data_IF_494487464887
#
_entry.id   IF_494487464887
#
_cell.length_a   1.000
_cell.length_b   1.000
_cell.length_c   1.000
_cell.angle_alpha   90.00
_cell.angle_beta   90.00
_cell.angle_gamma   90.00
#
_symmetry.space_group_name_H-M   'P 1'
#
loop_
_entity.id
_entity.type
_entity.pdbx_description
1 polymer ?
#
# COMPACT_ATOMS: atom_id res chain seq x y z
N UNK A 1 -16.54 18.54 -10.90
CA UNK A 1 -15.71 17.86 -11.00
C UNK A 1 -15.49 16.49 -10.73
N UNK A 2 -15.01 16.00 -11.58
CA UNK A 2 -15.37 14.32 -12.62
C UNK A 2 -14.25 13.57 -10.75
N UNK A 3 -14.72 13.03 -10.06
CA UNK A 3 -13.98 11.91 -9.02
C UNK A 3 -12.33 11.64 -9.66
N UNK A 4 -12.90 11.20 -10.85
CA UNK A 4 -11.17 11.07 -11.46
C UNK A 4 -10.26 11.75 -11.22
N UNK A 5 -10.58 13.16 -11.86
CA UNK A 5 -9.56 14.53 -11.63
C UNK A 5 -9.24 14.21 -10.54
N UNK A 6 -10.23 14.45 -8.80
CA UNK A 6 -10.18 14.51 -8.04
C UNK A 6 -8.67 13.90 -7.41
N UNK A 7 -9.11 11.77 -8.03
CA UNK A 7 -8.24 10.72 -7.58
C UNK A 7 -7.05 11.02 -8.25
N UNK A 8 -6.82 11.52 -9.43
CA UNK A 8 -5.10 12.31 -10.00
C UNK A 8 -5.08 13.40 -9.33
N UNK A 9 -4.95 14.18 -8.59
CA UNK A 9 -4.93 15.08 -7.77
C UNK A 9 -4.39 14.78 -6.44
N UNK A 10 -5.35 14.00 -6.32
CA UNK A 10 -4.69 13.51 -4.81
C UNK A 10 -3.37 12.40 -4.90
N UNK A 11 -3.28 11.78 -5.86
CA UNK A 11 -1.91 11.21 -6.78
C UNK A 11 -0.90 12.07 -7.23
N UNK A 12 -1.04 13.74 -7.37
CA UNK A 12 -0.05 14.02 -8.13
C UNK A 12 1.38 14.51 -6.72
N UNK A 13 1.91 13.13 -6.84
CA UNK A 13 2.99 13.56 -5.58
C UNK A 13 3.84 14.08 -6.25
N UNK A 14 4.73 15.54 -5.57
CA UNK A 14 5.41 16.36 -6.09
C UNK A 14 6.73 15.62 -6.50
N UNK A 15 7.18 16.18 -7.46
CA UNK A 15 8.52 15.33 -8.05
C UNK A 15 8.36 13.96 -8.65
N UNK A 16 7.58 13.61 -8.94
CA UNK A 16 6.90 12.14 -9.26
C UNK A 16 5.87 12.72 -10.49
N UNK A 17 5.08 13.32 -9.84
CA UNK A 17 4.00 13.78 -11.23
C UNK A 17 3.84 15.48 -11.03
N UNK A 18 3.54 15.68 -12.23
CA UNK A 18 3.23 16.82 -12.16
C UNK A 18 1.79 17.91 -11.43
N UNK A 19 1.77 18.59 -11.45
CA UNK A 19 0.72 18.90 -10.44
C UNK A 19 -0.87 19.26 -11.01
N UNK A 20 -1.98 18.91 -10.58
CA UNK A 20 -3.48 18.36 -11.48
C UNK A 20 -4.23 20.02 -11.09
N UNK A 21 -4.04 20.49 -12.37
CA UNK A 21 -5.13 21.96 -12.29
C UNK A 21 -6.76 21.55 -12.57
N UNK A 22 -7.16 22.45 -11.63
CA UNK A 22 -8.71 22.04 -11.29
C UNK A 22 -9.15 23.64 -11.16
N UNK A 23 -10.19 24.18 -11.77
CA UNK A 23 -10.47 25.30 -11.50
C UNK A 23 -9.76 26.68 -11.59
N UNK A 24 -8.83 26.50 -11.97
CA UNK A 24 -7.42 27.46 -12.28
C UNK A 24 -6.41 27.15 -11.23
N UNK A 25 -6.76 26.39 -9.97
CA UNK A 25 -5.83 25.90 -8.91
C UNK A 25 -4.98 25.00 -9.08
N UNK A 26 -4.05 25.30 -8.59
CA UNK A 26 -2.62 23.41 -9.04
C UNK A 26 -2.87 22.77 -7.76
N UNK A 27 -3.26 21.69 -7.94
CA UNK A 27 -3.16 20.71 -6.68
C UNK A 27 -2.09 19.61 -6.99
N UNK A 28 -1.53 18.89 -5.62
CA UNK A 28 -0.50 18.26 -5.69
C UNK A 28 -1.36 17.18 -4.35
N UNK A 29 -0.40 16.10 -4.13
CA UNK A 29 -0.63 14.89 -3.24
C UNK A 29 -0.82 15.72 -1.64
N UNK A 30 -1.84 15.14 -1.27
CA UNK A 30 -1.98 15.92 0.28
C UNK A 30 -1.02 15.11 1.17
N UNK A 31 -0.13 14.21 1.03
CA UNK A 31 0.50 13.05 2.25
C UNK A 31 1.05 14.10 2.53
N UNK A 32 2.00 14.91 1.81
CA UNK A 32 3.31 15.94 2.40
C UNK A 32 2.88 16.86 3.46
N UNK A 33 1.42 17.06 3.51
CA UNK A 33 0.72 17.79 4.37
C UNK A 33 0.09 17.24 5.66
N UNK A 34 -0.83 16.31 5.07
CA UNK A 34 -2.11 15.61 5.97
C UNK A 34 -2.24 14.14 5.21
N UNK A 35 -1.52 13.14 6.16
CA UNK A 35 -1.24 11.74 5.59
C UNK A 35 -2.41 11.37 6.11
N UNK A 36 -3.47 10.38 5.74
CA UNK A 36 -4.61 10.15 6.38
C UNK A 36 -5.05 11.22 6.92
N UNK A 37 -6.28 11.87 5.89
CA UNK A 37 -7.14 12.88 7.15
C UNK A 37 -8.57 12.48 7.31
N UNK A 38 -8.32 11.69 8.55
CA UNK A 38 -9.04 10.83 9.09
C UNK A 38 -9.87 11.99 9.92
N UNK A 39 -9.48 13.33 9.95
CA UNK A 39 -10.95 14.09 10.89
C UNK A 39 -11.85 14.17 9.79
N UNK A 40 -12.01 14.16 8.93
CA UNK A 40 -13.35 14.09 7.87
C UNK A 40 -14.28 13.03 8.29
N UNK A 41 -13.95 11.68 8.56
CA UNK A 41 -14.52 11.04 8.91
C UNK A 41 -15.08 11.28 10.54
N UNK A 42 -13.90 11.49 11.36
CA UNK A 42 -14.25 11.39 12.89
C UNK A 42 -14.91 12.74 12.97
N UNK A 43 -15.32 13.46 12.48
CA UNK A 43 -16.27 14.56 12.48
C UNK A 43 -18.03 14.16 12.65
N UNK A 44 -17.69 13.28 11.75
CA UNK A 44 -19.39 12.56 11.48
C UNK A 44 -19.62 11.63 12.51
N UNK A 45 -18.43 11.73 13.78
CA UNK A 45 -18.94 11.10 14.86
C UNK A 45 -18.92 9.16 14.68
N UNK A 46 -17.79 9.08 14.14
CA UNK A 46 -17.75 7.16 14.04
C UNK A 46 -17.06 7.04 15.34
N UNK A 47 -17.97 5.64 15.66
CA UNK A 47 -17.60 4.86 16.40
C UNK A 47 -16.09 3.94 16.11
N UNK A 48 -16.30 3.40 14.76
CA UNK A 48 -14.53 2.64 14.63
C UNK A 48 -14.15 3.24 13.00
N UNK A 49 -13.33 3.97 13.85
CA UNK A 49 -12.67 4.10 12.29
C UNK A 49 -11.17 3.18 11.74
N UNK A 50 -11.55 2.28 10.06
CA UNK A 50 -10.26 2.00 10.03
C UNK A 50 -9.34 2.47 9.04
N UNK A 51 -8.31 2.32 9.24
CA UNK A 51 -6.90 3.34 8.76
C UNK A 51 -6.22 2.26 7.44
N UNK A 52 -6.08 3.04 6.09
CA UNK A 52 -5.19 1.66 5.85
C UNK A 52 -4.11 3.07 5.57
N UNK A 53 -2.83 2.14 5.69
CA UNK A 53 -1.38 2.98 5.53
C UNK A 53 -0.20 1.98 4.64
N UNK A 54 -0.49 2.06 3.16
CA UNK A 54 0.41 1.25 2.15
C UNK A 54 1.44 1.69 2.39
N UNK A 55 2.03 2.94 2.64
CA UNK A 55 3.20 3.89 2.57
C UNK A 55 4.04 3.65 4.05
N UNK A 56 4.81 2.66 4.28
CA UNK A 56 5.51 2.65 5.46
C UNK A 56 6.90 2.78 4.86
N UNK A 57 8.36 3.67 5.69
CA UNK A 57 9.73 3.60 5.99
C UNK A 57 9.83 2.27 5.54
N UNK A 58 11.25 1.62 5.37
CA UNK A 58 12.00 0.28 4.78
C UNK A 58 12.44 0.21 6.01
N UNK A 59 12.82 -0.57 7.08
CA UNK A 59 13.83 -1.00 7.70
C UNK A 59 14.59 -1.89 7.48
N UNK A 60 16.05 -1.72 7.53
CA UNK A 60 16.79 -2.54 6.53
C UNK A 60 17.74 -3.19 7.85
N UNK A 61 17.74 -2.72 8.89
CA UNK A 61 18.77 -3.38 10.52
C UNK A 61 18.22 -4.76 10.75
N UNK A 62 17.28 -5.10 9.93
CA UNK A 62 16.88 -7.00 10.49
C UNK A 62 17.18 -7.68 9.53
N UNK A 63 17.05 -6.71 8.10
CA UNK A 63 16.78 -7.39 6.29
C UNK A 63 18.26 -8.17 6.28
N UNK A 64 18.74 -9.57 6.68
CA UNK A 64 19.76 -10.57 5.98
C UNK A 64 20.51 -9.62 4.91
N UNK A 65 21.09 -10.18 4.76
CA UNK A 65 22.67 -9.48 3.35
C UNK A 65 22.02 -9.58 2.14
N UNK A 66 21.15 -9.95 1.82
CA UNK A 66 20.24 -9.66 0.54
C UNK A 66 19.62 -8.96 0.13
N UNK A 67 19.71 -7.67 0.28
CA UNK A 67 18.92 -6.38 0.27
C UNK A 67 20.12 -5.20 -0.28
N UNK A 68 20.31 -5.27 -1.07
CA UNK A 68 21.52 -4.11 -1.84
C UNK A 68 21.36 -2.96 -0.60
N UNK A 69 22.14 -2.14 -0.26
CA UNK A 69 22.21 -0.66 0.66
C UNK A 69 21.41 -0.01 0.36
N UNK A 70 20.38 0.63 0.80
CA UNK A 70 19.41 1.76 0.19
C UNK A 70 20.33 2.75 -0.65
N UNK A 71 21.39 3.40 -0.18
CA UNK A 71 22.41 4.08 -0.91
C UNK A 71 22.54 3.59 -2.58
N UNK A 72 23.12 2.26 -2.60
CA UNK A 72 23.14 1.79 -4.30
C UNK A 72 22.16 1.75 -5.16
N UNK A 73 20.63 1.71 -4.55
CA UNK A 73 19.83 1.81 -5.59
C UNK A 73 19.77 3.52 -6.10
N UNK A 74 20.79 4.35 -5.74
CA UNK A 74 20.59 5.81 -6.17
C UNK A 74 19.82 6.57 -5.82
N UNK A 75 19.66 8.00 -6.37
CA UNK A 75 18.85 9.02 -5.93
C UNK A 75 17.35 8.67 -5.63
N UNK A 76 16.05 7.71 -6.67
CA UNK A 76 15.22 7.59 -6.67
C UNK A 76 14.62 7.04 -5.07
N UNK A 77 15.75 5.82 -4.69
CA UNK A 77 15.59 4.62 -3.85
C UNK A 77 15.76 5.54 -2.40
N UNK A 78 16.75 6.38 -2.47
CA UNK A 78 17.16 7.43 -1.30
C UNK A 78 15.98 8.59 -1.15
N UNK A 79 15.20 8.91 -2.31
CA UNK A 79 14.24 10.13 -2.27
C UNK A 79 12.76 9.28 -1.79
N UNK A 80 12.82 7.98 -1.97
CA UNK A 80 11.60 7.12 -1.88
C UNK A 80 11.22 7.07 -0.46
N UNK A 81 12.31 6.83 -0.04
CA UNK A 81 12.55 6.52 1.72
C UNK A 81 12.17 7.61 2.29
N UNK A 82 13.06 8.87 1.88
CA UNK A 82 12.71 10.18 2.25
C UNK A 82 11.21 10.09 2.66
N UNK A 83 10.96 10.37 1.95
CA UNK A 83 9.02 10.82 1.45
C UNK A 83 8.49 9.73 2.32
N UNK A 84 8.76 8.45 2.30
CA UNK A 84 8.11 7.35 3.17
C UNK A 84 8.06 7.63 4.85
N UNK A 85 9.78 7.76 5.22
CA UNK A 85 9.98 8.76 6.38
C UNK A 85 9.14 10.01 6.87
N UNK A 86 8.95 10.68 6.12
CA UNK A 86 8.31 11.93 6.38
C UNK A 86 6.56 11.94 6.77
N UNK A 87 6.22 11.39 5.59
CA UNK A 87 4.75 10.79 5.92
C UNK A 87 4.60 10.23 6.99
N UNK A 88 5.25 8.84 6.89
CA UNK A 88 4.89 7.86 8.34
C UNK A 88 5.16 8.65 9.68
N UNK A 89 6.45 9.89 10.09
CA UNK A 89 6.23 10.84 10.87
C UNK A 89 5.19 11.25 11.49
N UNK A 90 4.58 12.11 10.11
CA UNK A 90 3.00 13.37 10.30
C UNK A 90 2.28 12.04 10.93
N UNK A 91 2.03 11.07 10.26
CA UNK A 91 0.82 9.78 10.21
C UNK A 91 0.68 9.36 11.50
N UNK A 92 2.12 9.07 12.47
CA UNK A 92 2.02 8.96 13.75
C UNK A 92 1.39 10.22 14.52
N UNK A 93 2.67 11.31 14.47
CA UNK A 93 1.81 12.54 14.95
C UNK A 93 0.49 13.03 15.28
N UNK A 94 -0.37 12.53 14.07
CA UNK A 94 -1.43 13.11 13.41
C UNK A 94 -2.85 11.55 14.09
N UNK A 95 -2.10 10.50 14.09
CA UNK A 95 -2.54 9.27 15.14
C UNK A 95 -2.97 9.70 16.40
N UNK A 96 -1.65 10.62 16.90
CA UNK A 96 -1.52 10.87 18.50
C UNK A 96 -2.57 11.72 18.68
N UNK A 97 -2.52 12.59 17.87
CA UNK A 97 -3.51 13.58 18.06
C UNK A 97 -5.43 12.74 17.86
N UNK A 98 -5.78 12.44 16.82
CA UNK A 98 -6.88 11.55 17.17
C UNK A 98 -6.87 10.62 18.22
N UNK A 99 -6.46 9.91 18.75
CA UNK A 99 -6.21 8.90 20.05
C UNK A 99 -6.96 9.96 21.23
N UNK A 100 -6.00 11.35 21.26
CA UNK A 100 -6.90 12.15 21.89
C UNK A 100 -7.65 12.63 22.19
N UNK A 101 -8.07 13.57 20.96
CA UNK A 101 -9.40 14.28 20.64
C UNK A 101 -10.51 13.11 20.15
N UNK A 102 -10.37 12.11 19.91
CA UNK A 102 -11.61 11.15 19.90
C UNK A 102 -11.49 9.99 20.74
N UNK A 103 -11.60 10.32 22.39
CA UNK A 103 -11.48 8.95 23.06
C UNK A 103 -12.22 7.76 23.11
N UNK A 104 -13.28 8.26 22.31
CA UNK A 104 -14.73 7.13 22.34
C UNK A 104 -14.37 6.55 20.65
N UNK A 105 -13.92 6.96 20.09
CA UNK A 105 -13.50 6.21 18.18
C UNK A 105 -12.76 5.46 18.77
N UNK A 106 -12.83 4.09 18.39
CA UNK A 106 -11.72 3.16 17.70
C UNK A 106 -11.34 3.04 16.75
N UNK A 107 -10.04 3.69 16.65
CA UNK A 107 -9.34 3.83 15.58
C UNK A 107 -8.18 2.85 15.44
N UNK A 108 -8.06 2.04 14.35
CA UNK A 108 -7.66 0.52 14.21
C UNK A 108 -6.82 1.11 12.25
N UNK A 109 -5.21 0.96 12.57
CA UNK A 109 -4.19 1.80 11.95
C UNK A 109 -3.80 0.33 10.91
N UNK A 110 -3.80 0.25 10.18
CA UNK A 110 -3.51 -1.52 9.19
C UNK A 110 -2.33 -0.59 8.33
N UNK A 111 -0.77 -1.00 8.55
CA UNK A 111 0.16 -1.14 8.08
C UNK A 111 1.03 -2.09 7.54
N UNK A 112 1.80 -2.36 6.07
CA UNK A 112 2.60 -3.14 6.03
C UNK A 112 3.63 -3.42 6.97
N UNK A 113 4.30 -4.80 7.29
CA UNK A 113 5.60 -4.76 7.91
C UNK A 113 6.98 -4.06 7.21
N UNK A 114 7.07 -3.24 7.99
CA UNK A 114 8.76 -2.02 7.71
C UNK A 114 10.01 -2.80 7.32
N UNK A 115 9.45 -4.50 7.57
CA UNK A 115 10.70 -4.98 6.89
C UNK A 115 10.43 -5.52 5.60
N UNK A 116 9.42 -5.52 5.20
CA UNK A 116 8.95 -6.40 3.82
C UNK A 116 9.43 -5.44 2.68
N UNK A 117 10.51 -6.33 2.23
CA UNK A 117 11.51 -6.00 1.15
C UNK A 117 10.68 -5.52 -0.34
N UNK A 118 9.52 -7.33 -0.49
CA UNK A 118 9.09 -6.76 -1.49
C UNK A 118 7.74 -5.91 -1.66
N UNK A 119 7.45 -5.23 -0.90
CA UNK A 119 6.62 -3.80 -0.92
C UNK A 119 7.51 -2.88 -1.14
N UNK A 120 8.30 -2.45 -0.31
CA UNK A 120 9.57 -1.75 -0.66
C UNK A 120 10.06 -1.26 -2.28
N UNK A 121 10.28 -2.24 -2.25
CA UNK A 121 11.14 -2.68 -3.98
C UNK A 121 10.55 -2.59 -4.93
N UNK A 122 9.27 -2.81 -4.59
CA UNK A 122 8.08 -3.14 -5.95
C UNK A 122 8.05 -1.63 -6.57
N UNK A 123 8.18 -2.17 -8.14
CA UNK A 123 7.73 -1.23 -8.78
C UNK A 123 6.56 -0.44 -9.06
N UNK A 124 6.43 0.84 -8.02
CA UNK A 124 5.10 1.15 -8.19
C UNK A 124 4.56 1.85 -9.60
N UNK A 125 5.47 1.73 -10.86
CA UNK A 125 5.15 2.17 -12.04
C UNK A 125 4.75 0.87 -12.93
N UNK A 126 4.85 0.00 -12.54
CA UNK A 126 4.67 -1.66 -13.52
C UNK A 126 3.61 -2.12 -13.07
N UNK A 127 2.51 -1.78 -14.21
CA UNK A 127 1.05 -2.52 -13.78
C UNK A 127 1.24 -3.73 -13.76
N UNK A 128 2.10 -4.51 -14.29
CA UNK A 128 2.14 -5.93 -14.88
C UNK A 128 2.18 -6.22 -13.22
N UNK A 129 2.85 -6.10 -12.24
CA UNK A 129 3.44 -6.28 -11.21
C UNK A 129 2.43 -6.22 -10.21
N UNK A 130 0.99 -5.67 -10.15
CA UNK A 130 -0.04 -5.21 -9.70
C UNK A 130 -0.95 -6.61 -9.26
N UNK A 131 -0.91 -7.16 -9.65
CA UNK A 131 -1.52 -8.40 -9.19
C UNK A 131 -1.13 -9.31 -8.37
N UNK A 132 0.75 -9.67 -8.44
CA UNK A 132 1.88 -9.91 -7.42
C UNK A 132 1.59 -9.39 -6.34
N UNK A 133 1.84 -7.66 -6.74
CA UNK A 133 1.57 -7.28 -5.22
C UNK A 133 0.33 -7.00 -4.21
N UNK A 134 -0.57 -7.39 -4.96
CA UNK A 134 -2.14 -7.46 -4.16
C UNK A 134 -1.98 -8.52 -3.63
N UNK A 135 -1.65 -10.07 -4.15
CA UNK A 135 -1.86 -11.30 -3.74
C UNK A 135 -0.75 -11.19 -2.62
N UNK A 136 0.01 -10.44 -2.58
CA UNK A 136 1.59 -10.50 -1.56
C UNK A 136 1.06 -9.64 -0.55
N UNK A 137 0.09 -8.86 -0.51
CA UNK A 137 -0.18 -7.73 0.42
C UNK A 137 -1.52 -8.43 1.09
N UNK A 138 -2.21 -9.37 0.40
CA UNK A 138 -3.66 -9.94 1.16
C UNK A 138 -2.73 -11.24 1.95
N UNK A 139 -1.26 -11.46 1.36
CA UNK A 139 -1.42 -12.59 2.41
C UNK A 139 -0.51 -12.28 3.70
N UNK A 140 0.16 -11.14 3.28
CA UNK A 140 1.05 -10.60 5.23
C UNK A 140 -0.13 -9.94 6.11
N UNK A 141 -1.52 -9.55 5.36
CA UNK A 141 -2.13 -8.96 5.87
C UNK A 141 -3.16 -10.57 7.07
N UNK A 142 -3.25 -11.32 6.53
CA UNK A 142 -3.80 -12.50 6.88
C UNK A 142 -2.72 -12.87 7.78
N UNK A 143 -2.17 -12.61 8.00
CA UNK A 143 -0.18 -12.90 8.45
C UNK A 143 -0.75 -12.09 9.95
N UNK A 144 -0.83 -11.01 9.22
CA UNK A 144 -1.16 -10.06 10.74
C UNK A 144 -2.14 -10.12 11.55
N UNK A 145 -3.15 -10.28 10.38
CA UNK A 145 -4.26 -10.66 11.66
C UNK A 145 -4.95 -12.08 12.04
N UNK A 146 -3.59 -13.09 11.99
CA UNK A 146 -3.69 -14.23 12.64
C UNK A 146 -2.68 -13.69 14.20
N UNK A 147 -1.73 -13.37 13.71
CA UNK A 147 -1.09 -12.92 14.87
C UNK A 147 -1.36 -11.67 15.75
N UNK A 148 -2.25 -10.82 15.63
CA UNK A 148 -3.14 -9.62 16.23
C UNK A 148 -4.57 -10.12 16.74
N UNK A 149 -5.14 -11.60 16.43
CA UNK A 149 -6.42 -11.97 16.50
C UNK A 149 -6.73 -11.77 17.67
N UNK A 150 -6.22 -11.66 18.98
CA UNK A 150 -6.86 -11.55 20.32
C UNK A 150 -7.42 -10.16 20.40
N UNK A 151 -6.45 -9.01 20.41
CA UNK A 151 -6.20 -7.98 20.30
C UNK A 151 -7.64 -7.37 19.66
N UNK A 152 -7.18 -7.57 18.36
CA UNK A 152 -7.66 -6.83 16.89
C UNK A 152 -9.68 -7.63 17.22
N UNK A 153 -10.08 -8.65 17.64
CA UNK A 153 -11.03 -9.62 17.99
C UNK A 153 -11.88 -8.96 19.15
N UNK A 154 -10.76 -8.34 20.36
CA UNK A 154 -11.51 -7.83 21.47
C UNK A 154 -11.80 -6.56 20.94
N UNK A 155 -11.08 -5.69 19.90
CA UNK A 155 -11.56 -4.23 19.88
C UNK A 155 -12.80 -4.12 18.62
N UNK A 156 -12.61 -5.31 17.84
CA UNK A 156 -14.06 -5.55 16.49
C UNK A 156 -15.22 -5.82 17.08
N UNK A 157 -15.42 -6.90 18.40
CA UNK A 157 -16.17 -7.22 19.19
C UNK A 157 -17.40 -5.99 19.75
N UNK A 158 -16.47 -5.02 20.00
CA UNK A 158 -17.58 -3.71 20.55
C UNK A 158 -18.20 -3.19 19.69
N UNK A 159 -17.89 -3.60 18.03
CA UNK A 159 -18.61 -2.71 17.41
C UNK A 159 -19.35 -4.38 16.37
N UNK A 160 -20.18 -5.20 17.42
CA UNK A 160 -20.27 -6.29 16.41
C UNK A 160 -19.49 -7.51 14.98
N UNK A 161 -18.55 -6.97 14.99
CA UNK A 161 -17.57 -7.46 14.10
C UNK A 161 -16.64 -8.77 14.67
N UNK A 162 -16.99 -10.01 13.95
CA UNK A 162 -15.98 -11.21 14.23
C UNK A 162 -15.22 -11.34 13.05
N UNK A 163 -14.07 -11.81 13.90
CA UNK A 163 -12.93 -12.57 12.48
C UNK A 163 -13.26 -13.85 12.67
N UNK A 164 -13.75 -14.24 11.80
CA UNK A 164 -13.88 -15.75 11.22
C UNK A 164 -12.67 -16.33 11.40
N UNK A 165 -12.40 -17.65 11.82
CA UNK A 165 -10.96 -17.96 12.38
C UNK A 165 -11.00 -19.13 11.35
N UNK A 166 -11.94 -20.13 11.05
CA UNK A 166 -12.00 -20.91 9.43
C UNK A 166 -11.60 -20.19 8.27
N UNK A 167 -11.90 -18.78 7.86
CA UNK A 167 -11.85 -17.90 6.69
C UNK A 167 -10.03 -17.72 6.69
N UNK A 168 -9.67 -17.31 8.12
CA UNK A 168 -8.25 -16.73 8.30
C UNK A 168 -7.27 -17.67 8.33
N UNK A 169 -7.50 -19.09 8.78
CA UNK A 169 -6.61 -20.16 8.72
C UNK A 169 -6.40 -20.58 7.35
N UNK A 170 -7.43 -20.82 6.54
CA UNK A 170 -7.45 -20.94 5.09
C UNK A 170 -6.43 -20.63 4.56
N UNK A 171 -5.36 -21.44 4.09
CA UNK A 171 -4.17 -21.47 3.67
C UNK A 171 -4.46 -21.43 1.86
N UNK A 172 -5.38 -22.06 1.58
CA UNK A 172 -5.94 -21.80 -0.20
C UNK A 172 -6.55 -20.93 -0.89
N UNK A 173 -7.01 -20.06 0.21
CA UNK A 173 -7.15 -18.58 0.00
C UNK A 173 -6.41 -17.63 -1.00
N UNK A 174 -6.57 -17.52 -2.28
CA UNK A 174 -6.07 -16.55 -2.84
C UNK A 174 -6.69 -15.16 -2.70
N UNK A 175 -6.64 -14.22 -3.05
CA UNK A 175 -6.82 -12.93 -3.67
C UNK A 175 -7.36 -12.37 -5.07
N UNK A 176 -6.27 -13.08 -5.98
CA UNK A 176 -6.29 -13.26 -7.28
C UNK A 176 -6.24 -14.59 -7.77
N UNK A 177 -7.01 -15.24 -8.63
CA UNK A 177 -7.01 -16.11 -9.36
C UNK A 177 -5.94 -16.55 -9.98
N UNK A 178 -5.52 -17.75 -9.39
CA UNK A 178 -4.12 -18.49 -10.51
C UNK A 178 -4.47 -17.37 -11.93
N UNK A 179 -3.26 -17.16 -12.71
CA UNK A 179 -3.41 -16.90 -14.03
C UNK A 179 -3.19 -18.57 -14.92
N UNK A 180 -3.79 -18.71 -16.07
CA UNK A 180 -3.15 -19.73 -16.79
C UNK A 180 -1.62 -19.45 -17.00
N UNK A 181 -0.68 -20.27 -17.08
CA UNK A 181 0.65 -19.69 -17.46
C UNK A 181 0.47 -19.51 -18.78
N UNK A 182 0.93 -17.93 -19.38
CA UNK A 182 0.91 -17.91 -20.88
C UNK A 182 1.76 -19.30 -21.49
N UNK A 183 0.69 -20.02 -22.70
CA UNK A 183 1.32 -20.72 -23.60
C UNK A 183 2.53 -20.32 -24.02
N UNK A 184 3.79 -20.86 -23.45
CA UNK A 184 5.07 -20.56 -24.74
C UNK A 184 4.92 -20.26 -26.39
N UNK A 185 5.09 -19.48 -26.90
CA UNK A 185 4.87 -19.25 -27.90
C UNK A 185 5.39 -20.51 -28.83
N UNK A 186 4.60 -21.42 -29.37
CA UNK A 186 5.45 -22.64 -29.83
C UNK A 186 6.28 -21.84 -30.97
N UNK A 187 7.71 -22.43 -30.92
CA UNK A 187 8.49 -22.29 -31.96
C UNK A 187 8.52 -22.55 -33.68
N UNK A 188 7.83 -20.63 -33.85
CA UNK A 188 7.24 -20.49 -34.84
C UNK A 188 9.14 -21.19 -35.77
N UNK A 189 8.93 -22.21 -36.69
CA UNK A 189 10.18 -22.67 -37.38
C UNK A 189 9.89 -21.64 -38.34
N UNK A 190 10.47 -20.78 -39.10
CA UNK A 190 11.01 -19.74 -39.52
C UNK A 190 11.88 -20.50 -41.14
N UNK A 191 10.79 -20.96 -41.47
CA UNK A 191 11.39 -21.43 -43.37
C UNK A 191 12.03 -19.96 -44.05
N UNK A 192 13.62 -20.21 -43.67
CA UNK A 192 14.37 -19.14 -44.63
C UNK A 192 13.88 -19.18 -45.62
N UNK A 193 13.18 -18.81 -46.59
CA UNK A 193 12.57 -18.86 -48.13
C UNK A 193 14.16 -18.08 -48.78
N UNK A 194 14.96 -18.92 -48.96
CA UNK A 194 16.20 -18.24 -49.96
C UNK A 194 15.96 -17.34 -50.79
N UNK A 195 15.37 -16.69 -51.60
CA UNK A 195 15.26 -15.98 -53.16
C UNK A 195 17.31 -15.58 -53.01
N UNK A 196 17.25 -16.71 -54.30
CA UNK A 196 18.70 -16.06 -55.47
C UNK A 196 17.57 -16.05 -56.43
N UNK A 197 18.40 -14.52 -56.68
CA UNK A 197 18.95 -13.39 -57.88
C UNK A 197 20.33 -12.78 -57.75
#
# INVERSE_FOLDING_TARGET
MPISRAVQASAALPGLFPPVEIDGHHYVDGALKKTLHASVLLEEDVDLLICLNPLVPFDATESGSRIPRLVDGGLPVVLSQTFRTMIHSRLELGMKGYARSHPRTTILLFEPDQRDAEMFLANTFSYSQRRVLAEHAYRQTRRMLRERRTSLGAKLRRHGITIRRDVLEDETRTLVAPQPLPRRPGKAHSRLAVITR
#
